data_IF_120606046507
#
_entry.id   IF_120606046507
#
_cell.length_a   1.000
_cell.length_b   1.000
_cell.length_c   1.000
_cell.angle_alpha   90.00
_cell.angle_beta   90.00
_cell.angle_gamma   90.00
#
_symmetry.space_group_name_H-M   'P 1'
#
loop_
_entity.id
_entity.type
_entity.pdbx_description
1 polymer ?
#
# COMPACT_ATOMS: atom_id res chain seq x y z
N UNK A 1 -20.75 -1.63 3.59
CA UNK A 1 -19.43 -1.08 3.60
C UNK A 1 -18.26 -1.53 3.66
N UNK A 2 -17.10 -0.51 2.61
CA UNK A 2 -16.55 -1.05 2.12
C UNK A 2 -15.42 -1.44 3.04
N UNK A 3 -14.43 -2.20 2.39
CA UNK A 3 -13.04 -2.96 3.66
C UNK A 3 -11.98 -2.05 2.92
N UNK A 4 -11.31 -1.90 4.18
CA UNK A 4 -10.28 -1.21 3.73
C UNK A 4 -8.97 -1.97 3.71
N UNK A 5 -8.23 -1.71 2.75
CA UNK A 5 -7.32 -2.32 1.91
C UNK A 5 -6.00 -1.40 2.16
N UNK A 6 -4.91 -2.29 2.58
CA UNK A 6 -3.43 -1.89 3.13
C UNK A 6 -2.22 -2.45 1.71
N UNK A 7 -2.06 -1.82 0.59
CA UNK A 7 -1.07 -2.48 -0.48
C UNK A 7 0.21 -1.92 -0.01
N UNK A 8 1.02 -2.58 0.56
CA UNK A 8 2.74 -2.17 0.60
C UNK A 8 3.36 -2.18 -0.95
N UNK A 9 3.92 -1.05 -0.82
CA UNK A 9 4.42 -0.98 -2.32
C UNK A 9 3.56 -0.41 -3.92
N UNK A 10 2.37 -0.03 -3.28
CA UNK A 10 1.71 0.44 -3.80
C UNK A 10 0.67 1.29 -4.76
N UNK A 11 1.81 2.02 -4.96
CA UNK A 11 2.01 3.33 -6.08
C UNK A 11 2.57 3.04 -7.59
N UNK A 12 3.44 1.97 -7.65
CA UNK A 12 3.72 1.62 -8.73
C UNK A 12 4.08 0.01 -9.33
N UNK A 13 4.39 -0.58 -10.16
CA UNK A 13 4.12 -2.20 -10.69
C UNK A 13 2.97 -2.86 -10.50
N UNK A 14 3.29 -3.72 -10.14
CA UNK A 14 2.58 -4.95 -9.39
C UNK A 14 1.94 -4.30 -8.21
N UNK A 15 2.24 -3.42 -7.62
CA UNK A 15 1.56 -2.91 -6.47
C UNK A 15 0.59 -1.84 -6.39
N UNK A 16 0.51 -1.12 -7.89
CA UNK A 16 -0.02 0.02 -8.17
C UNK A 16 -1.62 -0.53 -9.11
N UNK A 17 -1.21 -2.39 -9.79
CA UNK A 17 -2.32 -3.16 -10.76
C UNK A 17 -2.95 -3.68 -9.37
N UNK A 18 -2.55 -3.96 -8.13
CA UNK A 18 -3.35 -4.53 -7.36
C UNK A 18 -4.32 -3.53 -7.02
N UNK A 19 -3.52 -2.39 -6.58
CA UNK A 19 -4.75 -1.14 -5.68
C UNK A 19 -5.24 -0.79 -6.07
N UNK A 20 -5.44 -0.73 -8.02
CA UNK A 20 -6.60 -0.16 -8.79
C UNK A 20 -7.65 -1.37 -8.75
N UNK A 21 -7.30 -2.39 -8.75
CA UNK A 21 -8.39 -3.89 -8.95
C UNK A 21 -8.70 -3.85 -7.61
N UNK A 22 -8.25 -3.32 -6.31
CA UNK A 22 -9.00 -3.37 -4.92
C UNK A 22 -9.91 -2.44 -5.17
N UNK A 23 -10.15 -1.32 -5.94
CA UNK A 23 -10.33 -0.25 -5.88
C UNK A 23 -11.59 -0.30 -6.54
N UNK A 24 -11.28 -0.95 -7.55
CA UNK A 24 -12.52 -1.22 -8.37
C UNK A 24 -14.12 -2.49 -8.23
N UNK A 25 -13.44 -3.06 -7.29
CA UNK A 25 -14.24 -4.16 -5.86
C UNK A 25 -15.05 -2.99 -4.73
N UNK A 26 -15.14 -2.29 -5.17
CA UNK A 26 -15.01 -1.41 -4.07
C UNK A 26 -14.75 -1.25 -2.87
N UNK A 27 -13.55 -2.06 -2.95
CA UNK A 27 -12.39 -1.53 -1.44
C UNK A 27 -11.86 0.03 -1.29
N UNK A 28 -11.84 0.53 -0.36
CA UNK A 28 -11.27 1.63 0.29
C UNK A 28 -9.41 1.32 0.55
N UNK A 29 -8.97 1.56 -0.95
CA UNK A 29 -7.50 1.51 -0.68
C UNK A 29 -6.28 2.54 0.06
N UNK A 30 -5.77 2.38 0.83
CA UNK A 30 -4.27 2.90 0.74
C UNK A 30 -3.17 2.29 0.24
N UNK A 31 -2.34 3.43 -0.35
CA UNK A 31 -1.16 2.83 -1.27
C UNK A 31 -0.22 2.81 -0.67
N UNK A 32 0.84 1.90 0.28
CA UNK A 32 2.40 2.31 0.90
C UNK A 32 2.95 2.70 -0.49
N UNK A 33 4.48 3.86 0.03
CA UNK A 33 5.55 3.67 -0.53
C UNK A 33 6.32 4.38 -0.01
N UNK A 34 7.54 3.90 -0.22
CA UNK A 34 8.76 4.19 0.68
C UNK A 34 9.48 5.68 0.70
N UNK A 35 9.77 6.05 -0.63
CA UNK A 35 10.72 7.22 -0.88
C UNK A 35 10.24 8.05 -2.06
N UNK A 36 9.57 7.52 -2.85
CA UNK A 36 9.20 8.23 -4.12
C UNK A 36 7.90 9.74 -4.12
N UNK A 37 8.26 10.19 -3.68
CA UNK A 37 6.96 11.19 -3.26
C UNK A 37 6.43 11.94 -4.45
N UNK A 38 7.05 12.28 -5.57
CA UNK A 38 7.16 12.79 -6.44
C UNK A 38 5.74 11.57 -7.41
N UNK A 39 6.25 10.18 -7.57
CA UNK A 39 5.47 9.21 -8.14
C UNK A 39 3.92 9.01 -6.83
N UNK A 40 4.28 8.91 -6.25
CA UNK A 40 3.41 8.80 -5.23
C UNK A 40 2.06 9.66 -5.40
N UNK A 41 2.78 10.82 -5.31
CA UNK A 41 1.31 12.22 -5.63
C UNK A 41 0.93 12.08 -6.75
N UNK A 42 1.65 11.47 -8.15
CA UNK A 42 1.30 11.32 -9.13
C UNK A 42 -0.03 10.38 -9.17
N UNK A 43 0.29 8.91 -8.53
CA UNK A 43 -0.28 8.36 -8.39
C UNK A 43 -1.85 8.63 -7.85
N UNK A 44 -1.86 9.49 -6.62
CA UNK A 44 -3.01 9.95 -5.89
C UNK A 44 -3.48 10.60 -6.80
N UNK A 45 -3.36 11.34 -7.24
CA UNK A 45 -3.71 12.75 -8.30
C UNK A 45 -4.63 11.74 -9.62
N UNK A 46 -4.21 10.39 -9.90
CA UNK A 46 -4.24 9.90 -11.01
C UNK A 46 -5.55 8.81 -10.89
N UNK A 47 -5.30 8.52 -9.49
CA UNK A 47 -6.30 7.45 -9.25
C UNK A 47 -7.22 7.71 -7.50
N UNK A 48 -6.80 9.01 -7.28
CA UNK A 48 -7.99 9.27 -6.09
C UNK A 48 -7.89 8.22 -4.98
N UNK A 49 -6.29 7.39 -5.24
CA UNK A 49 -6.17 6.37 -3.92
C UNK A 49 -5.38 6.93 -3.39
N UNK A 50 -5.62 7.14 -1.61
CA UNK A 50 -4.62 7.94 -0.09
C UNK A 50 -3.80 7.14 -0.69
N UNK A 51 -2.40 7.53 -0.39
CA UNK A 51 -0.95 7.36 -0.46
C UNK A 51 -0.81 7.32 0.98
N UNK A 52 0.42 6.44 1.49
CA UNK A 52 1.06 6.92 3.33
C UNK A 52 2.30 5.96 2.97
N UNK A 53 3.34 6.72 3.58
CA UNK A 53 4.92 6.52 3.45
C UNK A 53 5.26 6.29 4.49
N UNK A 54 6.08 4.88 4.37
CA UNK A 54 6.63 4.37 5.36
C UNK A 54 7.28 3.32 4.54
N UNK A 55 8.80 2.71 5.60
CA UNK A 55 9.12 1.87 4.93
C UNK A 55 9.41 0.53 5.80
N UNK A 56 8.22 -0.25 5.04
CA UNK A 56 7.99 -1.52 5.48
C UNK A 56 9.52 -2.32 5.90
N UNK A 57 10.70 -2.36 6.07
CA UNK A 57 11.58 -2.53 6.52
C UNK A 57 12.07 -2.01 7.58
N UNK A 58 11.43 -1.42 8.17
CA UNK A 58 11.57 -0.41 9.69
C UNK A 58 10.36 -0.89 10.56
N UNK A 59 10.68 -1.81 11.29
CA UNK A 59 9.34 -2.75 12.12
C UNK A 59 8.52 -1.28 12.70
N UNK A 60 9.30 -0.40 13.65
CA UNK A 60 8.71 0.62 14.06
C UNK A 60 8.49 1.45 13.23
N UNK A 61 8.58 2.01 12.08
CA UNK A 61 8.32 2.68 11.07
C UNK A 61 6.78 1.90 10.24
N UNK A 62 6.98 0.93 10.02
CA UNK A 62 6.12 0.20 9.68
C UNK A 62 4.81 -0.20 10.81
N UNK A 63 4.78 -0.24 11.92
CA UNK A 63 3.46 -0.22 13.22
C UNK A 63 3.10 1.17 13.05
N UNK A 64 4.21 2.09 13.30
CA UNK A 64 3.30 3.83 13.02
C UNK A 64 2.76 4.15 12.05
N UNK A 65 2.89 3.51 10.36
CA UNK A 65 2.33 3.33 9.18
C UNK A 65 1.22 3.07 9.23
N UNK A 66 0.91 1.99 9.84
CA UNK A 66 -0.55 1.25 9.72
C UNK A 66 -1.55 1.96 10.85
N UNK A 67 -0.80 1.83 11.73
CA UNK A 67 -1.71 2.90 12.98
C UNK A 67 -2.23 3.98 12.27
N UNK A 68 -1.57 4.86 11.94
CA UNK A 68 -1.83 5.81 10.85
C UNK A 68 -2.97 5.80 10.23
N UNK A 69 -2.79 4.91 9.26
CA UNK A 69 -4.41 4.45 8.34
C UNK A 69 -5.32 3.81 9.11
N UNK A 70 -5.25 3.21 10.19
CA UNK A 70 -6.47 2.76 11.20
C UNK A 70 -6.85 3.85 11.29
N UNK A 71 -6.22 5.25 11.89
CA UNK A 71 -6.44 5.87 12.26
C UNK A 71 -7.49 6.87 11.46
N UNK A 72 -6.54 7.25 10.35
CA UNK A 72 -6.97 7.78 9.46
C UNK A 72 -8.28 7.54 8.25
N UNK A 73 -8.19 6.68 8.05
CA UNK A 73 -8.97 5.44 7.18
C UNK A 73 -10.34 4.51 8.07
N UNK A 74 -9.79 4.05 8.88
CA UNK A 74 -10.20 2.66 9.50
C UNK A 74 -9.40 1.60 9.58
N UNK A 75 -10.13 1.09 10.53
CA UNK A 75 -9.34 -0.87 10.44
C UNK A 75 -9.38 -1.25 9.25
N UNK A 76 -7.73 -2.02 8.93
CA UNK A 76 -7.48 -2.47 7.87
C UNK A 76 -8.24 -3.61 7.75
N UNK A 77 -8.72 -4.46 6.89
CA UNK A 77 -9.52 -6.07 6.37
C UNK A 77 -8.44 -6.71 5.50
N UNK A 78 -7.87 -5.94 4.40
CA UNK A 78 -7.19 -6.51 3.77
C UNK A 78 -5.63 -5.87 4.02
N UNK A 79 -4.67 -6.96 4.00
CA UNK A 79 -3.26 -6.20 3.85
C UNK A 79 -2.47 -6.91 2.87
N UNK A 80 -2.52 -6.47 1.75
CA UNK A 80 -1.33 -7.07 0.82
C UNK A 80 -0.03 -6.66 1.23
N UNK A 81 1.06 -7.83 0.97
CA UNK A 81 2.63 -7.41 1.29
C UNK A 81 2.84 -7.37 0.27
N UNK A 82 2.79 -6.55 -1.40
CA UNK A 82 3.51 -6.36 -1.84
C UNK A 82 4.93 -6.00 -1.78
N UNK A 83 5.21 -5.31 -1.06
CA UNK A 83 6.64 -4.56 -1.17
C UNK A 83 7.58 -5.22 -0.68
N UNK A 84 7.08 -7.11 0.29
CA UNK A 84 8.02 -7.94 0.38
C UNK A 84 8.54 -9.07 -0.46
N UNK A 85 8.04 -8.76 -1.66
CA UNK A 85 8.55 -9.62 -2.84
C UNK A 85 9.05 -9.02 -3.77
N UNK A 86 9.84 -8.44 -3.40
CA UNK A 86 10.69 -8.11 -4.42
C UNK A 86 11.58 -9.12 -4.94
N UNK A 87 11.69 -8.82 -6.26
CA UNK A 87 13.17 -8.80 -6.37
C UNK A 87 13.95 -9.48 -5.69
N UNK A 88 14.47 -10.28 -5.66
CA UNK A 88 15.40 -11.22 -5.91
C UNK A 88 14.73 -12.07 -4.96
N UNK A 89 14.31 -12.55 -4.90
CA UNK A 89 14.12 -13.30 -3.76
C UNK A 89 13.71 -14.39 -3.74
N UNK A 90 14.02 -14.83 -4.55
CA UNK A 90 13.56 -15.67 -4.68
C UNK A 90 12.76 -16.84 -4.08
N UNK A 91 13.19 -16.36 -3.84
CA UNK A 91 12.29 -17.12 -3.46
C UNK A 91 11.97 -17.31 -2.46
N UNK A 92 11.89 -17.53 -2.57
CA UNK A 92 11.60 -17.05 -2.44
C UNK A 92 10.70 -17.65 -2.38
N UNK A 93 11.14 -18.03 -2.42
CA UNK A 93 10.77 -18.45 -3.23
C UNK A 93 10.09 -18.88 -2.24
N UNK A 94 9.65 -19.20 -2.62
CA UNK A 94 9.25 -19.71 -1.88
C UNK A 94 8.74 -19.30 -2.05
#
# INVERSE_FOLDING_TARGET
MARIALVTGGTRGIGRAISLVLKETGARVAANYAANDDAANAFKDETAIEVCKFDVGDFDACKDGISKVEADIGPIDILVNNAGITRDDPLHKM
#
